data_IF_036569177670
#
_entry.id   IF_036569177670
#
_cell.length_a   1.000
_cell.length_b   1.000
_cell.length_c   1.000
_cell.angle_alpha   90.00
_cell.angle_beta   90.00
_cell.angle_gamma   90.00
#
_symmetry.space_group_name_H-M   'P 1'
#
loop_
_entity.id
_entity.type
_entity.pdbx_description
1 polymer ?
#
# COMPACT_ATOMS: atom_id res chain seq x y z
N UNK A 1 -24.97 26.09 27.53
CA UNK A 1 -24.63 25.33 28.14
C UNK A 1 -24.85 23.77 26.99
N UNK A 2 -25.23 24.06 25.74
CA UNK A 2 -25.17 23.07 24.62
C UNK A 2 -24.13 22.71 24.13
N UNK A 3 -23.21 23.53 24.14
CA UNK A 3 -21.25 23.67 23.18
C UNK A 3 -20.43 22.92 24.00
N UNK A 4 -20.51 23.36 25.32
CA UNK A 4 -19.89 22.37 26.19
C UNK A 4 -19.97 21.03 26.46
N UNK A 5 -21.01 20.27 26.46
CA UNK A 5 -21.61 18.73 26.86
C UNK A 5 -20.92 18.39 25.42
N UNK A 6 -21.06 18.87 24.10
CA UNK A 6 -20.73 18.41 22.73
C UNK A 6 -19.29 18.59 22.62
N UNK A 7 -18.53 19.50 22.95
CA UNK A 7 -17.02 19.38 23.49
C UNK A 7 -17.08 17.89 23.94
N UNK A 8 -17.40 17.97 25.24
CA UNK A 8 -16.73 16.86 26.36
C UNK A 8 -16.90 15.52 25.78
N UNK A 9 -17.97 15.32 24.85
CA UNK A 9 -18.78 14.13 24.73
C UNK A 9 -17.80 14.04 23.66
N UNK A 10 -17.31 14.67 22.25
CA UNK A 10 -16.36 14.57 21.30
C UNK A 10 -15.23 14.48 21.80
N UNK A 11 -14.34 15.02 23.02
CA UNK A 11 -13.13 14.28 23.60
C UNK A 11 -12.99 13.66 24.13
N UNK A 12 -14.49 12.79 24.77
CA UNK A 12 -14.02 11.39 25.46
C UNK A 12 -14.29 10.32 24.38
N UNK A 13 -14.81 10.36 23.38
CA UNK A 13 -14.60 9.72 22.14
C UNK A 13 -13.18 9.70 21.50
N UNK A 14 -12.90 10.69 20.82
CA UNK A 14 -11.28 10.90 20.38
C UNK A 14 -10.45 9.96 21.70
N UNK A 15 -10.70 10.49 22.74
CA UNK A 15 -9.86 9.74 23.67
C UNK A 15 -9.87 8.34 23.72
N UNK A 16 -10.73 7.41 23.69
CA UNK A 16 -11.40 6.21 23.44
C UNK A 16 -10.53 5.33 22.57
N UNK A 17 -10.73 6.16 21.49
CA UNK A 17 -10.21 5.64 19.82
C UNK A 17 -8.38 6.05 20.32
N UNK A 18 -7.34 6.83 20.60
CA UNK A 18 -6.54 7.05 20.90
C UNK A 18 -6.22 5.79 22.04
N UNK A 19 -6.70 5.52 23.41
CA UNK A 19 -6.78 4.84 24.03
C UNK A 19 -6.65 3.33 23.35
N UNK A 20 -7.34 3.17 22.56
CA UNK A 20 -7.27 1.49 21.55
C UNK A 20 -5.80 1.03 20.55
N UNK A 21 -5.46 2.81 20.10
CA UNK A 21 -4.54 2.68 18.95
C UNK A 21 -3.33 2.25 20.06
N UNK A 22 -3.12 3.09 21.13
CA UNK A 22 -2.03 2.88 22.25
C UNK A 22 -1.90 1.61 22.49
N UNK A 23 -2.78 1.03 22.87
CA UNK A 23 -2.60 -0.40 23.75
C UNK A 23 -2.36 -1.66 22.32
N UNK A 24 -2.66 -1.48 21.45
CA UNK A 24 -1.90 -2.15 20.19
C UNK A 24 -0.41 -1.73 20.40
N UNK A 25 0.01 -0.37 20.15
CA UNK A 25 1.12 -0.21 20.02
C UNK A 25 1.98 -0.83 21.15
N UNK A 26 1.99 0.07 21.87
CA UNK A 26 2.60 -0.08 23.49
C UNK A 26 2.55 -1.60 23.93
N UNK A 27 1.28 -1.99 24.45
CA UNK A 27 1.20 -3.32 25.18
C UNK A 27 1.15 -4.62 24.44
N UNK A 28 1.26 -4.35 22.87
CA UNK A 28 1.18 -5.42 22.24
C UNK A 28 2.64 -6.03 21.51
N UNK A 29 3.16 -7.44 22.27
CA UNK A 29 4.98 -7.82 21.47
C UNK A 29 5.01 -7.32 20.20
N UNK A 30 5.84 -6.21 19.41
CA UNK A 30 5.96 -6.46 18.14
C UNK A 30 4.96 -5.33 17.74
N UNK A 31 4.17 -4.29 18.62
CA UNK A 31 3.29 -3.37 18.50
C UNK A 31 3.79 -2.11 17.38
N UNK A 32 3.05 -2.20 15.86
CA UNK A 32 3.32 -1.23 14.53
C UNK A 32 2.54 -0.56 14.35
N UNK A 33 2.70 0.66 13.87
CA UNK A 33 1.48 1.22 12.91
C UNK A 33 1.20 0.36 11.86
N UNK A 34 0.17 0.38 11.48
CA UNK A 34 -0.79 -0.39 10.76
C UNK A 34 -0.27 -0.02 9.06
N UNK A 35 0.18 -0.48 8.43
CA UNK A 35 0.46 -0.39 7.17
C UNK A 35 -0.51 -0.07 5.87
N UNK A 36 -0.93 1.39 6.20
CA UNK A 36 -1.59 1.56 5.18
C UNK A 36 -0.91 1.67 3.38
N UNK A 37 0.37 1.08 3.34
CA UNK A 37 0.72 1.11 1.65
C UNK A 37 0.81 -0.16 1.25
N UNK A 38 0.14 -0.11 -0.21
CA UNK A 38 -0.07 -1.73 -0.81
C UNK A 38 0.84 -2.30 -0.81
N UNK A 39 2.39 -2.13 -1.07
CA UNK A 39 3.57 -2.88 -1.33
C UNK A 39 4.06 -3.27 -0.39
N UNK A 40 3.63 -2.80 1.28
CA UNK A 40 3.70 -3.47 2.07
C UNK A 40 2.82 -4.53 2.75
N UNK A 41 1.87 -4.54 2.22
CA UNK A 41 1.00 -5.56 2.21
C UNK A 41 1.01 -6.74 1.72
N UNK A 42 1.35 -7.88 2.38
CA UNK A 42 1.28 -9.36 2.19
C UNK A 42 0.24 -9.80 1.84
N UNK A 43 -0.75 -9.39 2.20
CA UNK A 43 -2.11 -10.41 1.72
C UNK A 43 -2.61 -9.96 0.33
N UNK A 44 -2.22 -8.10 -0.11
CA UNK A 44 -2.44 -7.76 -1.59
C UNK A 44 -1.42 -8.34 -2.49
N UNK A 45 -0.04 -8.64 -2.02
CA UNK A 45 1.06 -8.94 -2.35
C UNK A 45 0.56 -10.64 -3.26
N UNK A 46 0.01 -11.22 -2.11
CA UNK A 46 -0.13 -12.65 -2.78
C UNK A 46 -1.77 -12.50 -3.67
N UNK A 47 -2.29 -11.67 -3.73
CA UNK A 47 -3.02 -11.60 -4.67
C UNK A 47 -2.87 -10.54 -5.85
N UNK A 48 -1.37 -10.48 -6.13
CA UNK A 48 -0.91 -9.88 -7.36
C UNK A 48 -1.23 -8.20 -7.23
N UNK A 49 -1.50 -7.67 -6.69
CA UNK A 49 -2.49 -6.21 -6.47
C UNK A 49 -0.73 -5.84 -5.54
N UNK A 50 -0.74 -4.53 -6.59
CA UNK A 50 1.03 -3.95 -6.38
C UNK A 50 0.88 -2.62 -6.25
N UNK A 51 1.46 -1.71 -6.42
CA UNK A 51 1.65 -0.20 -6.39
C UNK A 51 1.47 -0.19 -7.83
N UNK A 52 1.00 1.10 -8.54
CA UNK A 52 1.23 1.47 -9.62
C UNK A 52 3.11 1.43 -10.63
N UNK A 53 3.77 2.00 -10.23
CA UNK A 53 5.53 1.68 -10.22
C UNK A 53 5.97 0.03 -10.28
N UNK A 54 5.46 -0.54 -9.37
CA UNK A 54 5.94 -1.95 -9.39
C UNK A 54 4.95 -2.65 -10.48
N UNK A 55 3.89 -2.54 -10.73
CA UNK A 55 2.97 -2.98 -11.83
C UNK A 55 3.51 -2.99 -13.25
N UNK A 56 3.83 -1.05 -12.75
CA UNK A 56 4.59 -0.36 -14.90
C UNK A 56 6.04 -1.66 -14.83
N UNK A 57 6.29 -1.92 -14.05
CA UNK A 57 7.82 -2.54 -14.17
C UNK A 57 7.89 -3.68 -14.28
N UNK A 58 6.69 -4.59 -13.85
CA UNK A 58 6.23 -6.01 -14.25
C UNK A 58 6.10 -5.91 -15.70
N UNK A 59 5.24 -5.05 -16.05
CA UNK A 59 5.04 -5.34 -17.72
C UNK A 59 5.93 -4.39 -18.83
N UNK A 60 6.78 -3.96 -18.35
CA UNK A 60 7.80 -3.43 -18.89
C UNK A 60 8.58 -4.57 -18.92
N UNK A 61 9.10 -5.17 -18.63
CA UNK A 61 9.75 -6.83 -18.25
C UNK A 61 8.76 -7.86 -18.99
N UNK A 62 8.08 -7.98 -18.73
CA UNK A 62 6.65 -8.99 -19.89
C UNK A 62 6.88 -8.67 -21.14
N UNK A 63 7.20 -7.11 -21.70
CA UNK A 63 7.18 -6.77 -22.85
C UNK A 63 8.97 -6.96 -23.46
N UNK A 64 10.18 -6.85 -22.40
CA UNK A 64 11.26 -7.42 -22.83
C UNK A 64 11.14 -8.40 -22.63
N UNK A 65 10.55 -9.45 -22.55
CA UNK A 65 11.01 -10.91 -22.08
C UNK A 65 10.16 -11.95 -23.77
N UNK A 66 9.28 -10.88 -24.19
CA UNK A 66 8.15 -11.03 -25.62
C UNK A 66 9.20 -10.49 -26.59
N UNK A 67 10.13 -9.40 -26.53
CA UNK A 67 11.03 -8.60 -27.77
C UNK A 67 12.06 -9.36 -27.70
N UNK A 68 12.32 -10.58 -27.79
CA UNK A 68 13.79 -10.89 -28.35
C UNK A 68 14.21 -10.50 -29.56
N UNK A 69 14.40 -9.24 -29.32
CA UNK A 69 14.42 -8.26 -30.91
C UNK A 69 14.82 -8.78 -31.88
N UNK A 70 15.49 -10.00 -32.00
CA UNK A 70 16.47 -10.93 -33.13
C UNK A 70 15.20 -11.03 -33.99
N UNK A 71 14.28 -10.95 -34.46
CA UNK A 71 12.73 -11.54 -35.20
C UNK A 71 12.34 -10.25 -35.29
N UNK A 72 12.48 -9.48 -35.18
CA UNK A 72 11.51 -7.89 -35.34
C UNK A 72 12.06 -7.22 -36.87
N UNK A 73 10.93 -7.52 -37.69
CA UNK A 73 11.45 -6.99 -39.31
C UNK A 73 11.59 -5.74 -39.37
N UNK A 74 11.90 -4.50 -38.47
CA UNK A 74 12.88 -3.53 -38.31
C UNK A 74 14.12 -3.40 -38.38
N UNK A 75 14.44 -4.66 -37.96
CA UNK A 75 16.36 -4.64 -37.49
C UNK A 75 16.75 -5.65 -39.26
N UNK A 76 15.78 -5.87 -39.96
CA UNK A 76 16.02 -7.17 -40.84
C UNK A 76 16.23 -6.16 -42.12
N UNK A 77 15.44 -5.42 -42.05
CA UNK A 77 15.22 -4.17 -43.22
C UNK A 77 16.41 -3.12 -43.59
N UNK A 78 17.70 -2.95 -42.04
CA UNK A 78 18.56 -2.73 -41.91
C UNK A 78 19.64 -2.91 -42.47
N UNK A 79 20.39 -4.13 -42.97
CA UNK A 79 21.22 -5.05 -43.78
C UNK A 79 21.29 -4.73 -45.06
#
# INVERSE_FOLDING_TARGET
MEYLQLIILSVIIVTIAFLGLAVRILIKKGGKFPNTHVGGNKHLNCQGIYCAQTQDRLERNKLKVKTDFKNVRLLNQAK
#
